data_IF_281366534605
#
_entry.id   IF_281366534605
#
_cell.length_a   1.000
_cell.length_b   1.000
_cell.length_c   1.000
_cell.angle_alpha   90.00
_cell.angle_beta   90.00
_cell.angle_gamma   90.00
#
_symmetry.space_group_name_H-M   'P 1'
#
loop_
_entity.id
_entity.type
_entity.pdbx_description
1 polymer ?
#
# COMPACT_ATOMS: atom_id res chain seq x y z
N UNK A 1 -22.54 -16.24 26.47
CA UNK A 1 -21.42 -16.41 27.49
C UNK A 1 -20.48 -16.71 25.73
N UNK A 2 -19.32 -15.89 25.04
CA UNK A 2 -18.32 -16.78 24.20
C UNK A 2 -17.89 -17.33 25.49
N UNK A 3 -17.83 -18.69 24.29
CA UNK A 3 -16.84 -20.20 24.63
C UNK A 3 -15.39 -19.21 25.29
N UNK A 4 -14.47 -20.24 25.53
CA UNK A 4 -12.75 -19.58 25.78
C UNK A 4 -12.72 -19.85 24.43
N UNK A 5 -12.99 -20.60 23.33
CA UNK A 5 -12.69 -20.72 22.11
C UNK A 5 -13.09 -19.50 21.53
N UNK A 6 -14.16 -19.20 22.06
CA UNK A 6 -13.98 -17.52 20.82
C UNK A 6 -13.53 -16.26 21.49
N UNK A 7 -13.40 -16.35 22.79
CA UNK A 7 -12.71 -15.51 23.32
C UNK A 7 -11.02 -15.29 22.90
N UNK A 8 -10.53 -16.79 22.64
CA UNK A 8 -9.29 -16.95 22.53
C UNK A 8 -9.69 -16.29 20.47
N UNK A 9 -9.93 -16.57 20.00
CA UNK A 9 -10.21 -16.14 18.53
C UNK A 9 -10.29 -15.19 18.74
N UNK A 10 -10.70 -14.36 19.26
CA UNK A 10 -11.07 -12.68 19.32
C UNK A 10 -9.93 -11.64 19.18
N UNK A 11 -9.22 -12.23 20.64
CA UNK A 11 -7.84 -11.71 21.09
C UNK A 11 -6.97 -12.05 19.21
N UNK A 12 -6.86 -13.46 19.22
CA UNK A 12 -5.98 -13.60 17.93
C UNK A 12 -6.45 -12.64 16.51
N UNK A 13 -7.94 -12.24 16.04
CA UNK A 13 -8.16 -11.79 15.12
C UNK A 13 -7.51 -10.28 15.24
N UNK A 14 -7.81 -9.39 16.73
CA UNK A 14 -7.36 -8.13 16.64
C UNK A 14 -6.10 -8.30 17.03
N UNK A 15 -4.87 -8.98 17.09
CA UNK A 15 -3.05 -9.00 17.36
C UNK A 15 -3.17 -9.36 15.50
N UNK A 16 -3.63 -9.94 14.86
CA UNK A 16 -3.52 -10.19 13.22
C UNK A 16 -4.09 -8.73 12.38
N UNK A 17 -5.22 -8.10 12.98
CA UNK A 17 -6.02 -6.95 12.31
C UNK A 17 -4.73 -5.35 12.44
N UNK A 18 -3.85 -5.32 13.68
CA UNK A 18 -3.38 -4.42 14.46
C UNK A 18 -1.42 -5.04 13.21
N UNK A 19 -1.56 -5.96 12.76
CA UNK A 19 -0.42 -6.44 12.12
C UNK A 19 -0.45 -6.05 10.63
N UNK A 20 -1.66 -6.53 10.34
CA UNK A 20 -2.18 -6.44 8.63
C UNK A 20 -2.58 -5.00 8.70
N UNK A 21 -2.63 -4.04 9.79
CA UNK A 21 -3.22 -2.44 9.24
C UNK A 21 -1.58 -2.21 9.74
N UNK A 22 -0.45 -2.56 9.97
CA UNK A 22 0.80 -2.21 9.88
C UNK A 22 1.05 -2.32 8.08
N UNK A 23 0.94 -3.20 7.44
CA UNK A 23 1.10 -3.81 6.38
C UNK A 23 0.26 -2.62 5.51
N UNK A 24 -0.96 -2.46 5.31
CA UNK A 24 -1.55 -1.21 4.48
C UNK A 24 -0.73 -0.13 4.75
N UNK A 25 -1.40 0.28 6.09
CA UNK A 25 -0.31 1.75 6.12
C UNK A 25 1.13 1.95 5.69
N UNK A 26 2.10 0.85 5.15
CA UNK A 26 3.04 0.71 4.64
C UNK A 26 2.92 0.92 3.01
N UNK A 27 1.83 0.21 2.64
CA UNK A 27 1.39 0.52 1.01
C UNK A 27 0.86 2.05 0.94
N UNK A 28 -0.02 2.32 1.84
CA UNK A 28 -0.71 3.62 1.81
C UNK A 28 0.17 4.72 1.56
N UNK A 29 1.35 4.92 2.03
CA UNK A 29 2.34 5.93 2.39
C UNK A 29 3.21 5.60 1.07
N UNK A 30 3.37 4.47 0.29
CA UNK A 30 4.47 4.21 -0.71
C UNK A 30 3.64 4.86 -1.80
N UNK A 31 1.80 4.33 -1.35
CA UNK A 31 0.98 4.93 -3.15
C UNK A 31 1.35 6.46 -2.74
N UNK A 32 0.53 6.99 -1.96
CA UNK A 32 0.96 8.61 -1.81
C UNK A 32 2.21 9.30 -2.28
N UNK A 33 3.44 8.78 -1.68
CA UNK A 33 4.38 8.95 -2.25
C UNK A 33 4.58 8.93 -3.48
N UNK A 34 4.14 7.68 -4.33
CA UNK A 34 4.53 7.64 -5.74
C UNK A 34 3.39 8.61 -6.66
N UNK A 35 2.26 8.70 -5.89
CA UNK A 35 1.42 9.72 -6.66
C UNK A 35 1.88 10.99 -6.87
N UNK A 36 3.06 11.89 -5.49
CA UNK A 36 3.48 13.06 -5.47
C UNK A 36 4.34 12.80 -6.22
N UNK A 37 5.36 11.81 -6.58
CA UNK A 37 5.99 11.70 -7.35
C UNK A 37 6.22 11.88 -8.50
N UNK A 38 4.65 11.33 -9.09
CA UNK A 38 4.52 11.19 -10.43
C UNK A 38 3.95 12.56 -11.24
N UNK A 39 3.63 13.22 -10.29
CA UNK A 39 3.48 14.69 -10.40
C UNK A 39 4.44 16.00 -10.44
N UNK A 40 5.45 16.04 -9.25
CA UNK A 40 6.41 16.25 -9.94
C UNK A 40 7.40 15.98 -11.21
N UNK A 41 6.95 14.61 -11.72
CA UNK A 41 8.32 13.88 -12.74
C UNK A 41 7.24 14.65 -13.85
N UNK A 42 5.85 14.29 -13.65
CA UNK A 42 4.92 15.66 -15.02
C UNK A 42 5.58 16.53 -15.32
N UNK A 43 5.57 17.84 -14.64
CA UNK A 43 6.46 18.53 -14.54
C UNK A 43 7.49 19.25 -15.23
N UNK A 44 8.46 17.98 -14.44
CA UNK A 44 10.03 18.22 -14.89
C UNK A 44 9.95 17.45 -16.46
N UNK A 45 9.17 16.61 -16.53
CA UNK A 45 8.80 16.05 -18.20
C UNK A 45 8.86 17.23 -19.46
N UNK A 46 7.78 17.73 -18.78
CA UNK A 46 6.99 19.03 -19.63
C UNK A 46 8.19 19.98 -20.13
N UNK A 47 9.03 20.18 -19.04
CA UNK A 47 9.98 21.55 -19.09
C UNK A 47 11.20 20.91 -20.22
N UNK A 48 11.61 19.64 -19.62
CA UNK A 48 12.62 19.07 -20.38
C UNK A 48 12.31 18.80 -22.20
N UNK A 49 11.43 18.55 -21.76
CA UNK A 49 10.43 18.66 -23.42
C UNK A 49 10.47 20.11 -24.09
N UNK A 50 10.12 21.09 -23.71
CA UNK A 50 9.95 22.29 -24.03
C UNK A 50 11.24 22.54 -23.92
N UNK A 51 12.63 22.52 -23.41
CA UNK A 51 13.81 22.80 -23.85
C UNK A 51 14.51 21.95 -25.13
N UNK A 52 13.93 20.77 -25.13
CA UNK A 52 14.80 19.67 -26.26
C UNK A 52 14.07 20.16 -27.27
N UNK A 53 13.17 20.92 -27.54
CA UNK A 53 12.15 22.00 -28.95
C UNK A 53 13.09 22.53 -29.53
N UNK A 54 13.39 23.75 -28.43
CA UNK A 54 14.52 25.00 -28.67
C UNK A 54 16.05 24.03 -28.79
N UNK A 55 16.61 23.27 -28.12
CA UNK A 55 18.08 23.01 -28.47
C UNK A 55 17.68 21.40 -27.68
N UNK A 56 18.21 20.51 -28.72
CA UNK A 56 18.37 19.39 -28.99
C UNK A 56 19.20 18.43 -28.02
N UNK A 57 19.94 19.42 -28.08
CA UNK A 57 21.39 19.22 -27.18
C UNK A 57 21.52 19.34 -25.63
N UNK A 58 20.53 20.54 -25.40
CA UNK A 58 19.97 20.79 -24.32
C UNK A 58 20.07 19.36 -22.77
N UNK A 59 20.68 19.89 -21.74
CA UNK A 59 21.06 19.24 -21.03
C UNK A 59 21.02 20.12 -19.39
N UNK A 60 21.83 19.55 -18.70
CA UNK A 60 21.76 20.50 -17.20
C UNK A 60 20.84 19.80 -15.62
N UNK A 61 20.69 20.47 -15.10
CA UNK A 61 19.71 19.91 -13.91
C UNK A 61 18.55 19.70 -14.07
N UNK A 62 17.42 19.77 -15.08
CA UNK A 62 16.08 19.50 -14.98
C UNK A 62 16.46 18.03 -15.51
N UNK A 63 17.37 17.73 -16.34
CA UNK A 63 17.26 16.47 -16.83
C UNK A 63 17.92 15.31 -15.94
N UNK A 64 18.65 15.86 -15.06
CA UNK A 64 19.23 15.01 -14.01
C UNK A 64 18.07 15.26 -12.46
N UNK A 65 17.27 16.41 -12.77
CA UNK A 65 16.03 15.74 -11.83
C UNK A 65 14.86 14.99 -12.43
N UNK A 66 14.73 14.65 -13.71
CA UNK A 66 14.06 13.99 -14.58
C UNK A 66 14.08 12.88 -14.11
N UNK A 67 15.83 12.41 -14.35
CA UNK A 67 16.58 10.88 -14.05
C UNK A 67 15.94 10.74 -12.68
N UNK A 68 16.33 11.53 -11.77
CA UNK A 68 16.50 11.02 -10.24
C UNK A 68 15.30 10.83 -9.89
N UNK A 69 14.03 11.53 -10.27
CA UNK A 69 12.74 11.34 -9.69
C UNK A 69 11.84 10.45 -10.09
N UNK A 70 12.69 9.41 -11.89
CA UNK A 70 12.36 8.03 -12.61
C UNK A 70 13.06 6.91 -11.75
N UNK A 71 14.17 7.10 -11.31
CA UNK A 71 14.70 6.25 -10.24
C UNK A 71 14.24 6.25 -8.49
N UNK A 72 13.81 7.43 -8.21
CA UNK A 72 12.84 7.44 -7.19
C UNK A 72 11.57 6.46 -7.23
N UNK A 73 11.26 6.86 -8.19
CA UNK A 73 9.76 6.44 -8.62
C UNK A 73 9.88 4.89 -8.59
N UNK A 74 10.60 4.09 -9.51
CA UNK A 74 11.41 3.05 -9.47
C UNK A 74 11.69 1.95 -8.43
N UNK A 75 12.21 2.76 -7.47
CA UNK A 75 12.44 1.96 -6.06
C UNK A 75 10.96 1.57 -5.41
N UNK A 76 10.80 3.35 -5.05
CA UNK A 76 9.40 3.25 -4.43
C UNK A 76 7.99 2.10 -4.89
N UNK A 77 8.22 2.09 -6.27
CA UNK A 77 7.21 1.19 -7.15
C UNK A 77 7.72 -0.90 -6.46
N UNK A 78 9.07 -0.73 -6.51
CA UNK A 78 9.66 -2.11 -6.50
C UNK A 78 9.68 -2.19 -5.04
N UNK A 79 9.64 -1.53 -3.74
CA UNK A 79 9.12 -1.37 -2.22
C UNK A 79 8.02 -1.66 -2.22
N UNK A 80 7.00 -1.31 -2.60
CA UNK A 80 5.26 -1.18 -2.79
C UNK A 80 5.25 -2.75 -3.42
N UNK A 81 5.85 -3.14 -4.28
CA UNK A 81 5.27 -4.58 -5.03
C UNK A 81 5.89 -5.77 -3.70
N UNK A 82 6.84 -5.66 -3.29
CA UNK A 82 8.04 -6.55 -2.09
C UNK A 82 6.69 -6.21 -1.02
N UNK A 83 6.10 -5.10 -0.38
CA UNK A 83 5.50 -5.06 0.86
C UNK A 83 4.22 -5.86 0.17
N UNK A 84 3.35 -5.57 -0.82
CA UNK A 84 1.98 -6.16 -1.36
C UNK A 84 2.21 -7.61 -1.34
N UNK A 85 3.45 -7.98 -1.76
CA UNK A 85 3.87 -9.67 -2.08
C UNK A 85 4.61 -9.62 -0.88
N UNK A 86 4.78 -9.38 0.57
CA UNK A 86 5.27 -10.07 1.83
C UNK A 86 4.55 -11.59 2.14
N UNK A 87 5.30 -12.77 2.19
CA UNK A 87 4.88 -13.96 2.60
C UNK A 87 4.03 -13.58 3.81
N UNK A 88 4.46 -13.18 4.76
CA UNK A 88 3.63 -13.20 5.91
C UNK A 88 2.60 -12.33 6.08
N UNK A 89 2.40 -11.19 5.16
CA UNK A 89 1.29 -10.59 4.88
C UNK A 89 0.21 -11.62 4.34
N UNK A 90 0.09 -12.65 3.29
CA UNK A 90 -0.55 -13.02 2.74
C UNK A 90 -0.96 -14.26 3.73
N UNK A 91 -0.08 -14.66 4.76
CA UNK A 91 -0.77 -15.64 5.54
C UNK A 91 -0.93 -15.34 6.46
N UNK A 92 -1.14 -14.07 6.85
CA UNK A 92 -1.91 -13.45 8.07
C UNK A 92 -2.96 -12.80 7.33
N UNK A 93 -3.53 -12.60 6.14
CA UNK A 93 -4.68 -12.51 5.34
C UNK A 93 -5.06 -13.91 5.33
N UNK A 94 -4.68 -14.89 4.94
CA UNK A 94 -5.28 -16.67 5.11
C UNK A 94 -6.07 -16.55 6.73
N UNK A 95 -4.89 -16.38 7.66
CA UNK A 95 -5.55 -16.43 8.98
C UNK A 95 -6.43 -15.67 9.44
N UNK A 96 -6.85 -14.42 9.06
CA UNK A 96 -7.53 -13.85 9.30
C UNK A 96 -9.28 -14.25 8.64
N UNK A 97 -8.76 -14.72 7.35
CA UNK A 97 -10.26 -15.06 6.76
C UNK A 97 -10.89 -16.32 8.13
N UNK A 98 -9.53 -17.15 8.07
CA UNK A 98 -10.19 -18.44 9.01
C UNK A 98 -10.39 -18.00 10.38
N UNK A 99 -10.29 -17.22 10.72
CA UNK A 99 -10.67 -16.58 12.33
C UNK A 99 -12.22 -16.25 12.09
N UNK A 100 -12.15 -15.23 11.30
CA UNK A 100 -13.71 -14.76 10.83
C UNK A 100 -14.55 -16.12 10.37
N UNK A 101 -14.26 -16.62 9.73
CA UNK A 101 -14.66 -18.07 9.41
C UNK A 101 -15.35 -18.34 11.03
N UNK A 102 -14.58 -18.79 11.80
CA UNK A 102 -15.15 -19.73 12.90
C UNK A 102 -15.63 -19.01 13.86
N UNK A 103 -15.67 -17.50 13.93
CA UNK A 103 -16.49 -16.54 14.72
C UNK A 103 -17.83 -16.59 14.66
N UNK A 104 -18.84 -16.72 15.14
CA UNK A 104 -20.16 -16.81 14.97
C UNK A 104 -20.66 -15.33 13.97
N UNK A 105 -21.17 -15.44 12.89
CA UNK A 105 -21.79 -14.47 12.52
C UNK A 105 -22.92 -13.81 13.21
N UNK A 106 -22.93 -12.93 13.61
CA UNK A 106 -24.20 -11.89 14.78
C UNK A 106 -25.35 -12.06 13.97
N UNK A 107 -25.95 -13.15 13.37
CA UNK A 107 -27.53 -12.61 12.52
C UNK A 107 -28.41 -11.60 13.43
N UNK A 108 -27.52 -10.36 12.85
CA UNK A 108 -28.77 -9.25 13.36
C UNK A 108 -30.26 -9.11 13.05
N UNK A 109 -31.01 -10.30 12.89
CA UNK A 109 -32.40 -10.89 12.34
C UNK A 109 -33.21 -11.72 13.59
N UNK A 110 -32.79 -11.24 14.46
CA UNK A 110 -34.17 -11.37 15.46
C UNK A 110 -34.40 -10.27 16.43
N UNK A 111 -35.33 -8.92 15.88
CA UNK A 111 -35.88 -8.05 16.80
C UNK A 111 -37.02 -7.67 15.99
N UNK A 112 -38.34 -9.06 15.88
CA UNK A 112 -39.80 -7.92 15.80
C UNK A 112 -40.48 -9.45 16.08
N UNK A 113 -40.64 -9.94 17.65
CA UNK A 113 -41.99 -10.67 17.83
C UNK A 113 -42.75 -10.01 18.59
#
# INVERSE_FOLDING_TARGET
MLTVRQDILQKWKTEIEHELNRFYGKIDKAYNEIEQLQIRKGIVDELCIDLQRRDRDADGYLFELQKNLEEKLKVLHEEMVQVQNDPKKVQLEMLMNRIVEELPVVDEFNLDN
#
